data_IF_099368085357
#
_entry.id   IF_099368085357
#
_cell.length_a   1.000
_cell.length_b   1.000
_cell.length_c   1.000
_cell.angle_alpha   90.00
_cell.angle_beta   90.00
_cell.angle_gamma   90.00
#
_symmetry.space_group_name_H-M   'P 1'
#
loop_
_entity.id
_entity.type
_entity.pdbx_description
1 polymer ?
#
# COMPACT_ATOMS: atom_id res chain seq x y z
N UNK A 1 3.86 42.13 -21.54
CA UNK A 1 3.88 42.28 -20.36
C UNK A 1 3.24 41.45 -19.27
N UNK A 2 2.75 40.02 -19.46
CA UNK A 2 1.50 39.59 -18.82
C UNK A 2 1.58 39.68 -17.18
N UNK A 3 0.08 40.26 -16.37
CA UNK A 3 0.07 40.58 -15.18
C UNK A 3 0.00 39.28 -14.77
N UNK A 4 1.02 39.28 -13.10
CA UNK A 4 0.70 37.81 -12.38
C UNK A 4 -0.40 38.50 -11.28
N UNK A 5 -1.54 37.80 -11.50
CA UNK A 5 -2.33 38.10 -10.62
C UNK A 5 -2.25 37.03 -9.52
N UNK A 6 -1.83 38.01 -8.37
CA UNK A 6 -2.05 37.29 -6.91
C UNK A 6 -2.75 36.43 -6.66
N UNK A 7 -3.00 35.25 -6.61
CA UNK A 7 -4.47 34.21 -6.26
C UNK A 7 -4.11 34.32 -4.22
N UNK A 8 -4.60 35.35 -3.73
CA UNK A 8 -4.97 35.23 -2.20
C UNK A 8 -5.89 33.97 -2.05
N UNK A 9 -4.54 33.39 -1.50
CA UNK A 9 -5.20 31.96 -0.47
C UNK A 9 -5.74 32.66 0.69
N UNK A 10 -6.90 31.41 1.22
CA UNK A 10 -7.19 31.85 2.49
C UNK A 10 -7.35 31.32 3.45
N UNK A 11 -6.74 32.31 4.38
CA UNK A 11 -6.71 32.31 5.51
C UNK A 11 -5.50 31.08 6.54
N UNK A 12 -4.85 30.35 5.48
CA UNK A 12 -3.62 29.82 5.65
C UNK A 12 -3.39 28.68 7.52
N UNK A 13 -4.64 28.88 7.40
CA UNK A 13 -4.87 28.05 9.32
C UNK A 13 -4.90 26.24 8.98
N UNK A 14 -4.96 25.75 7.53
CA UNK A 14 -4.85 24.15 7.62
C UNK A 14 -3.41 24.02 7.14
N UNK A 15 -2.70 24.60 6.66
CA UNK A 15 -1.47 24.69 6.28
C UNK A 15 -0.45 24.74 7.98
N UNK A 16 -0.94 26.10 8.83
CA UNK A 16 -0.51 26.25 9.72
C UNK A 16 -0.30 24.57 11.21
N UNK A 17 -1.72 24.66 11.39
CA UNK A 17 -1.87 23.54 11.94
C UNK A 17 -1.64 21.69 11.46
N UNK A 18 -1.21 22.01 10.73
CA UNK A 18 -0.38 20.27 9.60
C UNK A 18 0.22 20.95 9.63
N UNK A 19 1.23 21.45 9.43
CA UNK A 19 2.45 22.07 9.81
C UNK A 19 2.96 21.60 11.21
N UNK A 20 2.62 22.48 12.49
CA UNK A 20 2.58 22.10 13.68
C UNK A 20 2.20 21.02 14.07
N UNK A 21 1.82 19.99 13.40
CA UNK A 21 1.31 18.57 13.99
C UNK A 21 2.77 17.62 13.61
N UNK A 22 2.72 17.87 12.48
CA UNK A 22 4.39 17.04 12.04
C UNK A 22 5.71 17.61 12.35
N UNK A 23 5.62 18.44 13.27
CA UNK A 23 6.82 19.49 13.81
C UNK A 23 7.26 18.65 15.05
N UNK A 24 6.15 18.11 15.68
CA UNK A 24 5.94 17.22 17.17
C UNK A 24 6.47 15.94 16.92
N UNK A 25 6.44 14.94 15.82
CA UNK A 25 6.05 13.92 15.54
C UNK A 25 6.98 13.38 14.59
N UNK A 26 7.58 14.27 13.47
CA UNK A 26 9.00 13.82 12.70
C UNK A 26 10.22 14.69 13.00
N UNK A 27 11.30 13.90 13.60
CA UNK A 27 12.47 14.16 13.73
C UNK A 27 12.99 14.99 12.30
N UNK A 28 12.82 13.83 11.44
CA UNK A 28 13.36 14.31 9.99
C UNK A 28 13.43 15.20 8.91
N UNK A 29 13.88 15.76 8.10
CA UNK A 29 13.72 17.33 7.58
C UNK A 29 12.77 16.86 6.37
N UNK A 30 12.63 15.42 6.10
CA UNK A 30 12.17 15.23 4.51
C UNK A 30 11.09 14.49 4.97
N UNK A 31 9.66 14.90 4.30
CA UNK A 31 8.42 14.38 4.86
C UNK A 31 7.75 13.55 3.38
N UNK A 32 7.89 12.34 3.40
CA UNK A 32 6.85 11.73 2.34
C UNK A 32 5.34 11.38 2.59
N UNK A 33 4.97 12.02 1.89
CA UNK A 33 3.45 12.34 1.70
C UNK A 33 2.62 11.23 0.96
N UNK A 34 2.18 10.48 1.41
CA UNK A 34 1.16 9.49 0.65
C UNK A 34 0.35 9.92 -0.09
N UNK A 35 0.26 9.87 -1.27
CA UNK A 35 -1.31 10.80 -2.13
C UNK A 35 -1.88 9.31 -2.47
N UNK A 36 -3.12 9.74 -2.27
CA UNK A 36 -3.93 8.28 -3.19
C UNK A 36 -4.21 8.76 -4.52
N UNK A 37 -4.50 10.04 -4.99
CA UNK A 37 -5.14 10.83 -5.77
C UNK A 37 -6.54 11.34 -5.46
N UNK A 38 -7.03 11.29 -4.49
CA UNK A 38 -8.50 11.20 -3.16
C UNK A 38 -7.93 13.11 -3.09
N UNK A 39 -9.14 13.77 -2.81
CA UNK A 39 -9.28 15.03 -2.26
C UNK A 39 -8.28 15.28 -1.19
N UNK A 40 -8.42 14.62 -0.31
CA UNK A 40 -7.82 14.58 1.09
C UNK A 40 -6.18 15.00 0.81
N UNK A 41 -6.00 13.31 0.33
CA UNK A 41 -4.26 13.32 0.42
C UNK A 41 -3.91 14.68 -0.32
N UNK A 42 -4.81 15.05 -1.45
CA UNK A 42 -4.25 15.87 -2.57
C UNK A 42 -4.42 17.58 -1.74
N UNK A 43 -5.27 17.73 -0.78
CA UNK A 43 -5.06 19.20 0.02
C UNK A 43 -3.75 18.96 1.07
N UNK A 44 -3.39 17.56 1.60
CA UNK A 44 -2.53 17.53 2.48
C UNK A 44 -1.01 17.34 1.70
N UNK A 45 -0.71 17.21 0.64
CA UNK A 45 0.25 17.60 -0.01
C UNK A 45 0.54 19.12 -0.80
N UNK A 46 -0.78 19.96 -0.88
CA UNK A 46 -0.39 20.96 -1.30
C UNK A 46 0.01 22.11 -0.17
N UNK A 47 -1.06 21.62 1.03
CA UNK A 47 -0.67 22.30 2.16
C UNK A 47 1.17 22.17 2.72
N UNK A 48 1.62 20.65 2.39
CA UNK A 48 2.63 20.92 3.21
C UNK A 48 3.44 21.45 2.43
N UNK A 49 3.57 21.24 0.42
CA UNK A 49 4.05 22.41 -0.01
C UNK A 49 3.95 23.97 -0.14
N UNK A 50 3.24 24.39 0.48
CA UNK A 50 2.96 25.77 0.78
C UNK A 50 3.34 26.22 2.36
N UNK A 51 3.53 25.38 3.12
CA UNK A 51 3.84 25.82 4.61
C UNK A 51 6.09 25.59 4.07
N UNK A 52 6.34 25.11 2.86
CA UNK A 52 7.67 25.00 2.53
C UNK A 52 8.27 24.09 2.91
N UNK A 53 7.95 23.14 3.56
CA UNK A 53 8.65 22.01 3.56
C UNK A 53 9.24 21.17 2.50
N UNK A 54 10.04 20.37 2.93
CA UNK A 54 10.99 19.26 2.15
C UNK A 54 10.58 18.13 2.33
N UNK A 55 9.40 17.88 1.21
CA UNK A 55 8.62 16.81 0.74
C UNK A 55 8.74 15.99 -0.57
N UNK A 56 8.20 15.13 -0.25
CA UNK A 56 8.16 14.12 -1.45
C UNK A 56 6.63 13.11 -1.51
N UNK A 57 6.44 13.14 -2.65
CA UNK A 57 4.97 12.47 -2.69
C UNK A 57 5.39 11.23 -3.30
N UNK A 58 5.04 10.40 -2.34
CA UNK A 58 4.92 8.41 -3.06
C UNK A 58 2.96 8.40 -3.33
N UNK A 59 3.16 7.91 -4.25
CA UNK A 59 1.88 7.55 -4.86
C UNK A 59 1.71 5.98 -4.70
N UNK A 60 0.86 5.66 -3.68
CA UNK A 60 -0.02 4.16 -4.26
C UNK A 60 -0.45 3.51 -4.67
N UNK A 61 -0.99 2.76 -5.93
CA UNK A 61 -2.06 2.32 -6.36
C UNK A 61 -2.76 1.59 -5.69
N UNK A 62 -3.76 1.59 -4.99
CA UNK A 62 -4.19 0.60 -3.94
C UNK A 62 -5.20 0.30 -5.47
N UNK A 63 -5.16 -0.19 -6.01
CA UNK A 63 -5.65 -1.02 -7.47
C UNK A 63 -7.04 -1.45 -6.42
N UNK A 64 -8.20 -0.81 -6.00
CA UNK A 64 -9.70 -1.06 -5.47
C UNK A 64 -10.48 -0.62 -7.05
N UNK A 65 -9.91 0.23 -8.16
CA UNK A 65 -11.22 0.11 -9.43
C UNK A 65 -10.18 0.26 -10.18
N UNK A 66 -11.41 0.19 -11.85
CA UNK A 66 -10.54 0.28 -12.95
C UNK A 66 -10.34 2.07 -13.32
N UNK A 67 -9.29 2.45 -13.72
CA UNK A 67 -9.02 4.03 -13.53
C UNK A 67 -7.74 4.25 -13.02
N UNK A 68 -6.96 3.59 -12.64
CA UNK A 68 -5.75 4.10 -11.29
C UNK A 68 -4.69 4.44 -11.98
N UNK A 69 -4.83 4.12 -13.65
CA UNK A 69 -3.26 4.66 -14.45
C UNK A 69 -3.90 6.18 -14.56
N UNK A 70 -4.85 6.65 -15.04
CA UNK A 70 -5.50 7.68 -15.00
C UNK A 70 -4.88 8.68 -13.58
N UNK A 71 -5.38 7.89 -12.11
CA UNK A 71 -5.09 8.45 -11.18
C UNK A 71 -3.71 8.81 -10.71
N UNK A 72 -2.80 7.70 -11.36
CA UNK A 72 -1.08 7.79 -10.82
C UNK A 72 -0.86 8.64 -12.41
N UNK A 73 -1.24 9.35 -13.57
CA UNK A 73 -1.53 10.25 -14.04
C UNK A 73 -1.16 11.40 -13.90
N UNK A 74 -2.91 11.71 -13.56
CA UNK A 74 -2.67 12.97 -12.58
C UNK A 74 -2.28 13.47 -11.09
N UNK A 75 -1.73 12.26 -10.32
CA UNK A 75 -0.52 12.64 -9.36
C UNK A 75 0.26 13.07 -10.01
N UNK A 76 0.88 12.20 -11.02
CA UNK A 76 2.20 12.80 -11.99
C UNK A 76 2.27 14.25 -12.36
N UNK A 77 1.48 14.62 -13.31
CA UNK A 77 1.07 15.65 -13.33
C UNK A 77 0.98 17.07 -12.11
N UNK A 78 -0.21 16.40 -11.27
CA UNK A 78 0.14 17.36 -10.04
C UNK A 78 1.32 17.74 -9.24
N UNK A 79 2.27 16.56 -9.58
CA UNK A 79 3.38 16.87 -8.52
C UNK A 79 5.00 17.80 -9.26
N UNK A 80 5.02 17.28 -11.14
CA UNK A 80 5.47 18.23 -11.76
C UNK A 80 5.47 19.60 -11.91
N UNK A 81 3.43 19.82 -11.45
CA UNK A 81 3.30 21.18 -11.27
C UNK A 81 3.81 22.14 -10.44
N UNK A 82 3.86 21.54 -9.40
CA UNK A 82 4.21 21.94 -7.90
C UNK A 82 5.58 22.15 -7.57
N UNK A 83 6.59 21.08 -7.95
CA UNK A 83 7.81 20.77 -8.36
C UNK A 83 8.28 20.34 -7.21
N UNK A 84 7.07 19.25 -7.27
CA UNK A 84 7.66 18.03 -5.44
C UNK A 84 7.81 16.72 -6.55
N UNK A 85 9.09 16.25 -5.98
CA UNK A 85 9.47 15.03 -6.35
C UNK A 85 8.30 13.76 -5.99
N UNK A 86 7.88 13.10 -7.07
CA UNK A 86 6.78 11.74 -7.24
C UNK A 86 7.48 10.61 -7.31
N UNK A 87 7.27 9.69 -6.73
CA UNK A 87 7.78 8.18 -6.46
C UNK A 87 6.56 7.62 -6.58
N UNK A 88 6.58 7.38 -7.74
CA UNK A 88 5.33 6.34 -8.39
C UNK A 88 6.27 4.60 -8.89
N UNK A 89 5.77 3.60 -7.50
CA UNK A 89 6.54 2.29 -7.47
C UNK A 89 5.45 1.24 -7.50
N UNK A 90 6.01 -0.20 -8.03
CA UNK A 90 4.87 -0.98 -8.10
C UNK A 90 5.02 -1.77 -6.99
N UNK A 91 4.33 -1.76 -5.83
CA UNK A 91 3.83 -2.59 -4.73
C UNK A 91 4.15 -4.55 -5.05
N UNK A 92 5.36 -4.44 -4.52
CA UNK A 92 5.71 -6.11 -4.43
C UNK A 92 5.12 -6.50 -3.15
N UNK A 93 4.15 -7.60 -3.41
CA UNK A 93 3.72 -8.23 -2.21
C UNK A 93 4.07 -9.34 -1.54
N UNK A 94 4.33 -10.02 -0.39
CA UNK A 94 5.21 -11.05 -0.29
C UNK A 94 3.94 -12.56 0.22
N UNK A 95 3.22 -12.60 -0.92
CA UNK A 95 2.21 -13.85 -0.93
C UNK A 95 2.87 -14.96 -1.73
N UNK A 96 2.56 -15.74 -0.78
CA UNK A 96 3.42 -17.42 -0.95
C UNK A 96 2.27 -18.19 -1.79
N UNK A 97 2.73 -19.64 -2.32
CA UNK A 97 1.74 -20.58 -2.63
C UNK A 97 0.55 -21.43 -1.31
N UNK A 98 1.64 -20.99 0.01
CA UNK A 98 0.34 -21.01 1.19
C UNK A 98 -0.92 -20.02 0.59
N UNK A 99 -0.61 -19.36 0.43
CA UNK A 99 -1.76 -18.21 0.69
C UNK A 99 -2.96 -18.15 -0.40
N UNK A 100 -1.95 -18.84 -1.43
CA UNK A 100 -3.01 -19.04 -2.85
C UNK A 100 -3.90 -20.29 -2.47
N UNK A 101 -3.57 -21.25 -1.61
CA UNK A 101 -4.07 -21.87 -1.13
C UNK A 101 -5.47 -21.95 -0.40
N UNK A 102 -4.62 -21.15 0.73
CA UNK A 102 -5.85 -20.76 2.08
C UNK A 102 -6.89 -19.87 0.92
N UNK A 103 -6.61 -18.90 0.42
CA UNK A 103 -7.60 -18.30 -0.73
C UNK A 103 -8.46 -19.33 -1.16
N UNK A 104 -8.18 -20.31 -2.24
CA UNK A 104 -9.02 -21.65 -2.65
C UNK A 104 -9.48 -22.07 -1.65
N UNK A 105 -8.93 -22.43 -0.97
CA UNK A 105 -9.84 -22.96 0.42
C UNK A 105 -10.91 -22.21 0.68
N UNK A 106 -10.69 -20.84 1.51
CA UNK A 106 -12.21 -20.13 1.91
C UNK A 106 -13.00 -19.89 0.64
N UNK A 107 -12.31 -19.84 -1.06
CA UNK A 107 -13.42 -19.33 -2.19
C UNK A 107 -14.42 -20.90 -1.56
N UNK A 108 -14.11 -21.73 -1.92
CA UNK A 108 -14.99 -23.34 -1.78
C UNK A 108 -15.84 -23.30 -0.65
N UNK A 109 -15.05 -22.91 0.39
CA UNK A 109 -16.02 -22.49 1.69
C UNK A 109 -17.12 -21.56 1.73
N UNK A 110 -16.96 -20.58 0.80
CA UNK A 110 -17.79 -19.71 0.41
C UNK A 110 -18.80 -19.87 -0.96
N UNK A 111 -18.65 -21.08 -1.33
CA UNK A 111 -19.81 -21.18 -2.38
C UNK A 111 -19.34 -20.91 -3.38
N UNK A 112 -18.14 -20.18 -3.91
CA UNK A 112 -17.73 -19.93 -5.24
C UNK A 112 -17.35 -20.77 -6.03
N UNK A 113 -18.21 -20.57 -7.28
CA UNK A 113 -18.08 -21.93 -8.23
C UNK A 113 -16.02 -21.85 -8.42
N UNK A 114 -16.07 -22.55 -10.22
CA UNK A 114 -14.79 -23.09 -10.46
C UNK A 114 -14.22 -21.49 -10.59
N UNK A 115 -14.81 -20.59 -10.90
CA UNK A 115 -13.89 -18.82 -11.02
C UNK A 115 -13.37 -18.77 -9.87
N UNK A 116 -13.72 -19.13 -8.72
CA UNK A 116 -12.94 -18.59 -7.43
C UNK A 116 -11.48 -19.23 -7.52
N UNK A 117 -11.73 -20.66 -8.00
CA UNK A 117 -10.43 -21.16 -7.84
C UNK A 117 -9.39 -21.07 -9.05
N UNK A 118 -9.75 -19.98 -9.38
CA UNK A 118 -8.32 -19.42 -10.49
C UNK A 118 -7.62 -18.35 -9.89
N UNK A 119 -7.15 -18.67 -7.84
CA UNK A 119 -6.30 -18.29 -7.39
C UNK A 119 -5.69 -17.05 -7.58
N UNK A 120 -4.75 -16.49 -6.65
CA UNK A 120 -4.25 -15.27 -6.81
C UNK A 120 -3.17 -14.85 -8.45
N UNK A 121 -3.43 -14.08 -9.01
CA UNK A 121 -2.61 -13.53 -10.14
C UNK A 121 -1.38 -12.97 -10.08
N UNK A 122 0.10 -13.30 -10.25
CA UNK A 122 0.96 -12.94 -10.21
C UNK A 122 1.03 -11.53 -10.37
N UNK A 123 0.67 -10.92 -11.07
CA UNK A 123 0.28 -9.26 -11.40
C UNK A 123 -1.32 -9.30 -11.40
N UNK A 124 -1.03 -8.00 -10.92
CA UNK A 124 -2.97 -7.43 -11.08
C UNK A 124 -3.03 -5.84 -10.82
N UNK A 125 -2.80 -4.92 -11.50
CA UNK A 125 -3.00 -3.62 -11.88
C UNK A 125 -1.06 -3.33 -11.41
N UNK A 126 -1.31 -2.58 -10.54
CA UNK A 126 0.40 -2.25 -10.11
C UNK A 126 0.66 -3.46 -8.93
N UNK A 127 0.07 -4.27 -8.06
CA UNK A 127 0.83 -5.59 -7.43
C UNK A 127 1.36 -6.35 -8.33
N UNK A 128 2.70 -6.43 -7.97
CA UNK A 128 3.19 -7.73 -8.09
C UNK A 128 3.49 -9.13 -6.56
N UNK A 129 3.54 -10.26 -7.33
CA UNK A 129 3.47 -10.86 -6.52
C UNK A 129 4.54 -12.07 -6.55
N UNK A 130 5.85 -11.73 -6.24
CA UNK A 130 6.89 -12.38 -6.71
C UNK A 130 6.67 -14.34 -6.33
N UNK A 131 6.41 -13.98 -5.11
CA UNK A 131 6.70 -15.30 -3.61
C UNK A 131 5.47 -16.42 -4.52
N UNK A 132 4.62 -15.87 -5.23
CA UNK A 132 3.59 -17.54 -5.19
C UNK A 132 3.74 -18.41 -5.46
N UNK A 133 4.78 -18.84 -6.00
CA UNK A 133 5.58 -20.03 -6.78
C UNK A 133 6.61 -20.43 -5.20
N UNK A 134 6.38 -19.96 -4.25
CA UNK A 134 7.68 -19.82 -3.14
C UNK A 134 6.70 -20.61 -2.15
N UNK A 135 6.81 -21.70 -1.02
CA UNK A 135 5.97 -22.16 -0.70
C UNK A 135 6.93 -21.27 1.10
N UNK A 136 5.80 -21.32 2.26
CA UNK A 136 6.16 -20.67 3.79
C UNK A 136 7.27 -21.42 4.47
N UNK A 137 7.82 -22.95 3.92
CA UNK A 137 8.79 -24.14 4.19
C UNK A 137 10.23 -22.86 3.26
N UNK A 138 9.64 -23.23 2.51
CA UNK A 138 11.13 -22.25 1.59
C UNK A 138 11.80 -21.00 2.22
N UNK A 139 10.44 -20.00 2.59
CA UNK A 139 10.76 -18.86 3.26
C UNK A 139 11.52 -18.62 4.50
N UNK A 140 10.80 -20.03 5.31
CA UNK A 140 11.41 -20.03 6.74
C UNK A 140 12.92 -20.44 6.07
N UNK A 141 13.05 -21.67 5.73
CA UNK A 141 14.30 -22.28 5.38
C UNK A 141 15.73 -20.98 4.94
N UNK A 142 14.76 -20.34 3.77
CA UNK A 142 15.95 -19.25 3.30
C UNK A 142 16.61 -17.81 4.69
N UNK A 143 15.27 -17.57 5.53
CA UNK A 143 15.58 -16.80 6.64
C UNK A 143 17.11 -17.26 7.55
N UNK A 144 16.31 -18.67 8.08
CA UNK A 144 17.35 -20.14 8.63
C UNK A 144 18.96 -19.91 8.42
N UNK A 145 18.87 -19.78 7.33
CA UNK A 145 20.38 -20.12 6.55
C UNK A 145 21.30 -18.51 6.94
N UNK A 146 20.36 -18.13 7.11
CA UNK A 146 20.80 -16.31 7.50
C UNK A 146 20.85 -15.95 8.77
N UNK A 147 20.54 -17.01 9.90
CA UNK A 147 20.05 -16.59 11.01
C UNK A 147 19.38 -15.29 11.18
N UNK A 148 18.12 -14.83 10.28
CA UNK A 148 17.43 -13.86 10.76
C UNK A 148 15.97 -14.65 11.23
N UNK A 149 15.62 -14.16 12.55
CA UNK A 149 14.53 -13.96 13.21
C UNK A 149 13.19 -12.97 12.68
N UNK A 150 12.14 -13.45 11.84
CA UNK A 150 11.44 -12.23 11.73
C UNK A 150 10.50 -12.35 13.11
N UNK A 151 9.92 -10.75 12.91
CA UNK A 151 9.10 -10.57 14.14
C UNK A 151 7.73 -11.54 13.44
N UNK A 152 7.01 -12.18 14.88
CA UNK A 152 5.57 -12.37 14.33
C UNK A 152 4.42 -11.62 14.89
N UNK A 153 3.73 -10.66 13.92
CA UNK A 153 2.61 -10.08 14.12
C UNK A 153 1.81 -10.85 14.88
N UNK A 154 1.11 -10.36 16.19
CA UNK A 154 0.05 -11.51 17.25
C UNK A 154 -1.52 -11.47 16.32
N UNK A 155 -1.74 -10.26 15.13
CA UNK A 155 -2.54 -11.01 14.28
C UNK A 155 -2.52 -12.19 13.70
N UNK A 156 -1.34 -12.67 13.49
CA UNK A 156 -1.45 -13.84 12.78
C UNK A 156 -1.71 -15.19 13.30
N UNK A 157 -2.18 -15.22 14.54
CA UNK A 157 -2.25 -16.43 15.86
C UNK A 157 -4.23 -15.93 15.88
N UNK A 158 -4.66 -14.85 15.60
CA UNK A 158 -6.29 -14.53 15.83
C UNK A 158 -6.87 -15.25 14.70
N UNK A 159 -7.57 -16.43 15.59
CA UNK A 159 -8.46 -17.25 14.67
C UNK A 159 -9.92 -16.67 14.72
N UNK A 160 -10.34 -15.64 14.72
CA UNK A 160 -11.18 -14.46 14.55
C UNK A 160 -10.90 -14.49 12.94
N UNK A 161 -10.18 -14.48 12.48
CA UNK A 161 -9.63 -13.92 10.75
C UNK A 161 -10.02 -15.58 9.80
N UNK A 162 -10.95 -15.15 8.99
CA UNK A 162 -11.17 -16.38 8.46
C UNK A 162 -9.87 -17.43 7.50
N UNK A 163 -9.04 -16.45 7.01
CA UNK A 163 -7.68 -17.31 7.01
C UNK A 163 -6.89 -17.75 7.91
N UNK A 164 -6.76 -17.54 8.83
CA UNK A 164 -6.18 -17.88 10.80
C UNK A 164 -6.77 -19.18 10.34
N UNK A 165 -7.82 -19.35 10.60
CA UNK A 165 -8.50 -21.03 10.69
C UNK A 165 -8.45 -21.90 9.78
N UNK A 166 -8.06 -21.08 8.74
CA UNK A 166 -7.75 -22.49 7.10
C UNK A 166 -6.53 -22.80 7.75
N UNK A 167 -5.72 -21.93 7.79
CA UNK A 167 -4.16 -22.23 8.01
C UNK A 167 -3.87 -23.57 9.08
N UNK A 168 -4.85 -23.15 9.70
CA UNK A 168 -4.50 -23.90 11.46
C UNK A 168 -5.19 -24.94 11.54
N UNK A 169 -6.52 -24.82 11.62
CA UNK A 169 -7.70 -25.82 11.67
C UNK A 169 -7.75 -26.75 10.60
N UNK A 170 -8.30 -25.71 9.14
CA UNK A 170 -8.72 -26.97 8.03
C UNK A 170 -7.72 -27.44 7.05
N UNK A 171 -6.57 -26.74 6.90
CA UNK A 171 -4.98 -27.54 6.22
C UNK A 171 -4.54 -28.47 6.86
N UNK A 172 -4.86 -28.26 7.90
CA UNK A 172 -3.65 -29.32 8.50
C UNK A 172 -4.25 -31.17 9.07
N UNK A 173 -5.91 -30.51 8.76
CA UNK A 173 -6.62 -31.72 8.88
C UNK A 173 -6.82 -32.50 7.58
N UNK A 174 -6.96 -31.67 6.21
CA UNK A 174 -7.06 -32.40 4.90
C UNK A 174 -5.51 -33.10 4.68
N UNK A 175 -4.40 -32.72 5.28
CA UNK A 175 -3.10 -33.13 4.64
C UNK A 175 -2.94 -34.68 5.22
N UNK A 176 -3.74 -35.27 6.73
CA UNK A 176 -3.62 -36.54 7.16
C UNK A 176 -4.24 -37.50 6.36
#
# INVERSE_FOLDING_TARGET
>A
MGSHSAFLAPDGRFETLTNARLASDVRNPRVLVAVSGGPDSTALLLALREAGRDIVAAHYDHALRDGSDAVARQVAELCARIGVPLITERLALAHTADDVVEGSVLHLLRGCGLAGLRGMPERRGHFVRPMLGVWKSEVREFLRQRHVVPHEDPANLDTRFARVRVRREILPALER
#
